data_IF_513057915984
#
_entry.id   IF_513057915984
#
_cell.length_a   1.000
_cell.length_b   1.000
_cell.length_c   1.000
_cell.angle_alpha   90.00
_cell.angle_beta   90.00
_cell.angle_gamma   90.00
#
_symmetry.space_group_name_H-M   'P 1'
#
loop_
_entity.id
_entity.type
_entity.pdbx_description
1 polymer ?
#
# COMPACT_ATOMS: atom_id res chain seq x y z
N UNK A 1 -6.55 15.13 -2.20
CA UNK A 1 -6.53 15.99 -3.20
C UNK A 1 -7.76 16.41 -3.37
N UNK A 2 -7.74 17.27 -4.25
CA UNK A 2 -8.96 18.48 -4.86
C UNK A 2 -8.95 18.91 -5.74
N UNK A 3 -10.30 18.66 -6.44
CA UNK A 3 -10.46 18.97 -7.88
C UNK A 3 -11.01 20.28 -8.31
N UNK A 4 -9.95 21.00 -8.68
CA UNK A 4 -10.52 22.61 -9.33
C UNK A 4 -10.21 22.48 -10.95
N UNK A 5 -11.69 23.35 -11.48
CA UNK A 5 -11.24 23.36 -13.00
C UNK A 5 -10.93 22.17 -13.99
N UNK A 6 -11.58 21.42 -13.23
CA UNK A 6 -11.11 19.86 -13.80
C UNK A 6 -10.04 19.04 -13.86
N UNK A 7 -8.98 19.98 -12.93
CA UNK A 7 -7.42 19.04 -12.29
C UNK A 7 -7.75 18.56 -10.67
N UNK A 8 -6.44 17.80 -10.76
CA UNK A 8 -6.44 17.13 -9.29
C UNK A 8 -5.34 17.56 -8.80
N UNK A 9 -4.96 18.21 -7.83
CA UNK A 9 -4.19 18.60 -7.24
C UNK A 9 -3.74 18.33 -5.48
N UNK A 10 -2.69 17.59 -5.39
CA UNK A 10 -2.63 17.84 -4.03
C UNK A 10 -1.71 18.76 -2.97
N UNK A 11 -2.76 18.64 -1.85
CA UNK A 11 -2.41 19.37 -0.42
C UNK A 11 -2.09 19.02 0.37
N UNK A 12 -0.89 19.30 1.39
CA UNK A 12 -0.31 18.51 3.02
C UNK A 12 -0.71 19.66 3.85
N UNK A 13 -1.36 19.31 4.94
CA UNK A 13 -1.54 20.06 6.07
C UNK A 13 -0.98 19.44 7.32
N UNK A 14 -0.27 20.17 7.72
CA UNK A 14 0.20 20.15 9.22
C UNK A 14 -0.30 20.54 10.03
N UNK A 15 -0.97 19.68 11.28
CA UNK A 15 -1.62 20.17 12.58
C UNK A 15 -0.72 20.91 13.22
N UNK A 16 -1.28 21.72 13.91
CA UNK A 16 -0.73 22.82 14.71
C UNK A 16 -0.34 22.01 16.29
N UNK A 17 0.48 22.23 17.03
CA UNK A 17 0.85 21.41 18.44
C UNK A 17 -0.19 21.31 19.33
N UNK A 18 -1.25 22.05 19.29
CA UNK A 18 -2.33 22.15 20.16
C UNK A 18 -3.42 20.79 19.22
N UNK A 19 -2.69 20.42 18.10
CA UNK A 19 -3.91 19.49 17.91
C UNK A 19 -5.28 20.13 17.34
N UNK A 20 -5.25 21.25 17.40
CA UNK A 20 -6.69 22.17 16.63
C UNK A 20 -7.20 22.56 15.86
N UNK A 21 -6.29 22.91 14.68
CA UNK A 21 -6.14 23.29 13.48
C UNK A 21 -4.62 22.72 12.68
N UNK A 22 -4.98 22.64 11.20
CA UNK A 22 -3.95 22.28 10.35
C UNK A 22 -3.84 23.21 9.73
N UNK A 23 -2.29 24.13 9.39
CA UNK A 23 -1.41 24.53 8.44
C UNK A 23 -1.44 23.94 6.94
N UNK A 24 -1.84 24.96 6.08
CA UNK A 24 -1.40 24.49 4.36
C UNK A 24 -0.01 24.40 4.44
N UNK A 25 0.63 23.12 3.86
CA UNK A 25 2.20 23.03 4.08
C UNK A 25 2.70 23.56 2.86
N UNK A 26 3.85 24.17 2.60
CA UNK A 26 4.11 24.76 1.26
C UNK A 26 4.47 23.79 -0.01
N UNK A 27 4.08 24.71 -1.27
CA UNK A 27 4.45 23.79 -2.17
C UNK A 27 5.70 22.77 -2.44
N UNK A 28 6.46 23.19 -1.71
CA UNK A 28 7.52 22.38 -1.98
C UNK A 28 7.81 21.08 -0.88
N UNK A 29 6.53 20.43 -0.25
CA UNK A 29 6.68 20.27 0.75
C UNK A 29 7.39 20.49 2.48
N UNK A 30 7.54 19.72 2.97
CA UNK A 30 8.82 20.06 4.25
C UNK A 30 9.06 18.72 5.18
N UNK A 31 10.15 18.46 5.48
CA UNK A 31 10.74 18.30 6.67
C UNK A 31 10.49 18.19 8.33
N UNK A 32 9.84 17.68 9.05
CA UNK A 32 9.74 18.29 10.63
C UNK A 32 9.98 16.54 11.70
N UNK A 33 10.71 16.94 12.36
CA UNK A 33 11.62 15.76 12.92
C UNK A 33 10.63 15.91 14.59
N UNK A 34 9.95 15.23 14.54
CA UNK A 34 9.19 14.76 15.54
C UNK A 34 9.94 13.54 16.95
N UNK A 35 9.76 13.87 18.31
CA UNK A 35 10.15 13.18 19.59
C UNK A 35 8.98 12.36 19.33
N UNK A 36 9.42 10.84 19.58
CA UNK A 36 8.11 10.14 19.38
C UNK A 36 8.57 9.09 21.10
N UNK A 37 7.56 8.63 21.44
CA UNK A 37 7.51 7.93 22.95
C UNK A 37 7.86 6.35 22.53
N UNK A 38 9.08 5.69 22.68
CA UNK A 38 9.58 4.49 22.06
C UNK A 38 10.30 3.68 23.28
N UNK A 39 9.41 3.02 24.05
CA UNK A 39 10.33 2.30 25.01
C UNK A 39 11.29 1.06 24.17
N UNK A 40 10.97 0.81 23.55
CA UNK A 40 12.17 -0.41 22.62
C UNK A 40 13.77 0.63 22.85
N UNK A 41 13.78 1.61 23.11
CA UNK A 41 14.85 2.36 22.69
C UNK A 41 15.44 3.16 24.05
N UNK A 42 16.28 3.08 24.05
CA UNK A 42 17.29 3.81 25.08
C UNK A 42 17.05 5.31 25.40
N UNK A 43 16.36 5.44 26.12
CA UNK A 43 16.13 6.93 26.81
C UNK A 43 14.44 6.95 26.57
N UNK A 44 13.67 6.15 26.06
CA UNK A 44 12.47 5.69 25.94
C UNK A 44 11.76 6.72 24.72
N UNK A 45 12.26 7.28 24.07
CA UNK A 45 11.92 8.44 22.92
C UNK A 45 13.24 8.14 21.44
N UNK A 46 12.53 8.14 20.56
CA UNK A 46 13.36 8.61 18.77
C UNK A 46 12.99 9.88 18.29
N UNK A 47 13.66 10.27 17.62
CA UNK A 47 13.61 11.41 16.76
C UNK A 47 13.05 10.31 15.33
N UNK A 48 12.06 10.73 14.96
CA UNK A 48 11.53 10.30 13.60
C UNK A 48 10.79 11.64 12.75
N UNK A 49 11.82 11.55 11.58
CA UNK A 49 11.70 12.41 10.80
C UNK A 49 10.63 12.43 9.47
N UNK A 50 9.61 13.07 9.60
CA UNK A 50 8.02 12.95 9.03
C UNK A 50 8.14 14.05 7.91
N UNK A 51 7.67 13.37 6.62
CA UNK A 51 8.08 14.07 5.16
C UNK A 51 6.85 14.53 5.05
N UNK A 52 6.45 15.68 4.80
CA UNK A 52 5.40 16.18 4.27
C UNK A 52 5.50 16.67 2.83
N UNK A 53 4.73 15.85 1.97
CA UNK A 53 5.28 15.88 0.18
C UNK A 53 4.34 17.02 -0.03
N UNK A 54 5.46 17.08 -1.03
CA UNK A 54 5.27 18.54 -2.03
C UNK A 54 3.80 17.78 -2.80
N UNK A 55 3.11 19.20 -3.89
CA UNK A 55 2.27 19.15 -4.55
C UNK A 55 2.77 17.75 -5.94
N UNK A 56 4.38 18.17 -6.23
CA UNK A 56 4.17 17.29 -7.00
C UNK A 56 4.26 15.73 -6.73
N UNK A 57 5.32 15.24 -5.48
CA UNK A 57 5.56 13.72 -4.85
C UNK A 57 3.62 13.54 -4.98
N UNK A 58 3.25 14.12 -4.40
CA UNK A 58 1.49 13.87 -4.65
C UNK A 58 1.07 13.38 -5.59
N UNK A 59 1.39 13.71 -6.88
CA UNK A 59 1.12 12.97 -8.23
C UNK A 59 1.98 12.13 -8.64
N UNK A 60 3.31 11.94 -7.72
CA UNK A 60 3.39 10.07 -8.02
C UNK A 60 2.99 8.85 -7.88
N UNK A 61 1.78 8.94 -7.46
CA UNK A 61 1.07 7.80 -6.79
C UNK A 61 -0.47 8.41 -7.19
N UNK A 62 -0.81 9.56 -6.97
CA UNK A 62 -1.82 10.06 -7.48
C UNK A 62 -1.70 10.79 -9.40
N UNK A 63 -1.66 9.59 -9.63
CA UNK A 63 -1.02 9.72 -11.34
C UNK A 63 -2.45 9.76 -12.05
N UNK A 64 -2.10 10.37 -13.34
CA UNK A 64 -3.51 10.13 -14.20
C UNK A 64 -3.61 8.61 -14.43
N UNK A 65 -2.53 7.57 -14.66
CA UNK A 65 -2.90 6.52 -14.91
C UNK A 65 -3.62 5.20 -13.66
N UNK A 66 -3.42 6.16 -12.43
CA UNK A 66 -4.76 5.82 -11.39
C UNK A 66 -5.02 6.81 -11.35
N UNK A 67 -5.94 6.91 -12.32
CA UNK A 67 -7.00 7.98 -12.29
C UNK A 67 -7.26 9.16 -11.04
N UNK A 68 -5.87 9.47 -11.04
CA UNK A 68 -5.98 10.67 -9.14
C UNK A 68 -6.39 10.31 -8.29
N UNK A 69 -7.87 9.49 -7.82
CA UNK A 69 -8.46 9.61 -6.48
C UNK A 69 -7.85 8.42 -6.15
N UNK A 70 -7.62 7.64 -5.10
CA UNK A 70 -6.91 6.50 -4.66
C UNK A 70 -7.67 6.41 -3.75
N UNK A 71 -9.06 6.29 -3.94
CA UNK A 71 -10.54 5.88 -3.14
C UNK A 71 -10.56 4.75 -2.86
N UNK A 72 -11.84 4.38 -1.56
CA UNK A 72 -11.59 2.85 -1.70
C UNK A 72 -12.61 2.12 -2.48
N UNK A 73 -12.11 0.40 -2.52
CA UNK A 73 -12.62 -0.18 -3.44
C UNK A 73 -13.37 -1.11 -2.94
N UNK A 74 -14.25 -1.58 -4.06
CA UNK A 74 -15.11 -2.72 -2.94
C UNK A 74 -14.53 -4.21 -2.83
N UNK A 75 -13.70 -4.51 -3.34
CA UNK A 75 -12.84 -5.40 -3.00
C UNK A 75 -12.41 -5.65 -1.59
N UNK A 76 -11.94 -3.96 -1.43
CA UNK A 76 -11.33 -4.17 0.27
C UNK A 76 -12.15 -3.52 1.33
N UNK A 77 -13.59 -3.41 0.96
CA UNK A 77 -14.78 -3.29 1.65
C UNK A 77 -15.30 -4.38 1.59
N UNK A 78 -15.35 -5.32 0.70
CA UNK A 78 -16.04 -6.66 1.35
C UNK A 78 -15.72 -7.61 2.12
N UNK A 79 -15.65 -6.89 3.17
CA UNK A 79 -15.43 -7.97 4.72
C UNK A 79 -16.44 -7.53 5.77
N UNK A 80 -16.64 -8.27 6.29
CA UNK A 80 -18.04 -8.05 7.57
C UNK A 80 -17.02 -7.52 8.98
N UNK A 81 -17.57 -6.35 9.36
CA UNK A 81 -16.86 -5.29 9.99
C UNK A 81 -17.89 -5.80 11.63
N UNK A 82 -17.14 -5.52 12.76
CA UNK A 82 -17.70 -5.42 13.70
C UNK A 82 -18.30 -3.77 14.18
N UNK A 83 -19.26 -3.35 13.65
CA UNK A 83 -19.71 -1.95 13.96
C UNK A 83 -20.00 -1.58 15.73
N UNK A 84 -19.41 -1.07 16.33
CA UNK A 84 -19.84 -0.93 17.78
C UNK A 84 -20.40 0.46 17.74
N UNK A 85 -21.93 0.60 17.88
CA UNK A 85 -22.80 1.49 17.73
C UNK A 85 -23.49 1.44 19.35
N UNK A 86 -23.55 2.19 20.29
CA UNK A 86 -24.24 2.33 20.97
C UNK A 86 -25.94 2.07 21.13
N UNK A 87 -26.22 1.84 19.87
CA UNK A 87 -27.55 0.97 19.47
C UNK A 87 -27.56 -0.36 18.68
N UNK A 88 -26.45 -1.00 18.33
CA UNK A 88 -26.29 -2.10 18.04
C UNK A 88 -25.03 -2.79 17.93
N UNK A 89 -24.90 -4.09 18.33
CA UNK A 89 -23.55 -4.49 18.97
C UNK A 89 -23.79 -5.46 17.10
N UNK A 90 -23.77 -5.20 15.92
CA UNK A 90 -23.94 -5.86 14.98
C UNK A 90 -23.17 -6.12 13.83
N UNK A 91 -21.92 -7.20 14.10
CA UNK A 91 -21.01 -7.58 12.56
C UNK A 91 -22.57 -7.68 11.29
N UNK A 92 -21.82 -6.86 10.65
CA UNK A 92 -21.91 -6.50 9.21
C UNK A 92 -21.21 -6.48 8.17
N UNK A 93 -21.58 -7.01 6.89
CA UNK A 93 -20.70 -6.67 5.81
C UNK A 93 -20.61 -4.96 5.31
N UNK A 94 -19.50 -4.36 5.09
CA UNK A 94 -19.28 -3.22 5.13
C UNK A 94 -19.65 -2.22 3.96
N UNK A 95 -20.38 -3.57 2.58
CA UNK A 95 -20.85 -3.13 1.24
C UNK A 95 -22.11 -2.96 1.64
N UNK A 96 -23.05 -3.93 2.59
CA UNK A 96 -24.44 -3.82 3.13
C UNK A 96 -24.81 -2.90 3.82
N UNK A 97 -23.56 -2.32 4.88
CA UNK A 97 -23.77 -1.43 5.71
C UNK A 97 -23.82 0.22 4.33
N UNK A 98 -22.86 0.14 3.58
CA UNK A 98 -22.78 1.46 2.63
C UNK A 98 -24.23 1.56 1.47
N UNK A 99 -24.64 0.21 1.05
CA UNK A 99 -25.76 0.37 1.04
C UNK A 99 -27.23 0.64 1.51
N UNK A 100 -27.15 0.20 2.31
CA UNK A 100 -28.25 0.92 3.61
C UNK A 100 -28.06 2.38 3.87
N UNK A 101 -27.29 2.87 3.97
CA UNK A 101 -26.65 4.09 4.21
C UNK A 101 -26.77 4.93 3.13
N UNK A 102 -26.92 4.46 1.96
CA UNK A 102 -27.35 5.09 0.76
C UNK A 102 -26.29 5.54 -0.02
N UNK A 103 -25.01 5.31 0.09
CA UNK A 103 -23.90 5.61 -0.23
C UNK A 103 -23.43 5.28 -1.89
N UNK A 104 -24.36 4.27 -2.31
CA UNK A 104 -23.84 3.77 -3.78
C UNK A 104 -25.41 4.43 -4.76
N UNK A 105 -24.94 4.69 -5.80
CA UNK A 105 -25.75 5.57 -6.65
C UNK A 105 -26.51 4.26 -7.14
N UNK A 106 -26.50 2.82 -7.24
CA UNK A 106 -26.95 2.09 -7.30
C UNK A 106 -27.05 0.77 -6.36
N UNK A 107 -28.10 -0.23 -6.43
CA UNK A 107 -27.93 -1.07 -5.79
C UNK A 107 -26.64 -2.22 -6.16
N UNK A 108 -26.11 -3.09 -4.98
CA UNK A 108 -25.06 -3.78 -5.48
C UNK A 108 -26.00 -5.27 -6.23
N UNK A 109 -25.35 -5.65 -7.29
CA UNK A 109 -25.55 -6.46 -8.00
C UNK A 109 -26.29 -7.72 -7.66
N UNK A 110 -25.58 -8.39 -6.02
CA UNK A 110 -25.70 -9.41 -5.62
C UNK A 110 -25.88 -9.46 -4.23
N UNK A 111 -25.39 -10.14 -3.25
CA UNK A 111 -24.91 -10.02 -1.76
C UNK A 111 -23.57 -10.21 -2.16
N UNK A 112 -22.98 -9.86 -1.11
CA UNK A 112 -21.62 -10.13 -0.60
C UNK A 112 -20.50 -10.72 -1.18
N UNK A 113 -20.88 -12.14 -0.84
CA UNK A 113 -20.65 -13.45 -1.31
C UNK A 113 -20.52 -13.67 -2.73
N UNK A 114 -21.04 -13.28 -3.60
CA UNK A 114 -20.94 -12.71 -5.08
C UNK A 114 -20.43 -11.67 -5.35
N UNK A 115 -19.37 -11.05 -4.69
CA UNK A 115 -18.60 -10.06 -4.99
C UNK A 115 -16.95 -10.07 -4.57
N UNK A 116 -16.66 -9.56 -5.33
CA UNK A 116 -15.12 -9.41 -5.36
C UNK A 116 -14.55 -9.50 -3.60
N UNK A 117 -13.59 -10.34 -3.21
CA UNK A 117 -12.94 -10.04 -2.21
C UNK A 117 -11.56 -9.64 -1.90
N UNK A 118 -10.92 -9.12 -1.38
CA UNK A 118 -9.26 -9.51 -1.05
C UNK A 118 -9.13 -9.81 0.16
N UNK A 119 -8.12 -10.98 0.12
CA UNK A 119 -7.85 -11.98 1.08
C UNK A 119 -7.43 -10.98 2.33
N UNK A 120 -7.55 -11.01 3.60
CA UNK A 120 -6.82 -10.54 4.73
C UNK A 120 -5.10 -10.65 4.94
N UNK A 121 -4.33 -9.83 4.62
CA UNK A 121 -2.56 -10.14 4.67
C UNK A 121 -2.63 -10.61 6.20
N UNK A 122 -3.05 -11.35 7.13
CA UNK A 122 -2.64 -11.48 9.06
C UNK A 122 -3.59 -12.66 8.54
N UNK A 123 -4.36 -13.21 8.06
CA UNK A 123 -5.49 -14.08 8.19
C UNK A 123 -4.54 -15.75 7.84
N UNK A 124 -3.91 -16.24 8.22
CA UNK A 124 -3.02 -17.30 8.22
C UNK A 124 -4.30 -18.64 7.65
N UNK A 125 -5.33 -18.65 7.77
CA UNK A 125 -6.39 -19.46 6.99
C UNK A 125 -6.31 -19.38 5.34
N UNK A 126 -5.69 -18.00 4.91
CA UNK A 126 -6.31 -18.11 3.59
C UNK A 126 -5.20 -17.90 3.04
N UNK A 127 -5.13 -18.79 1.29
CA UNK A 127 -3.85 -18.71 0.67
C UNK A 127 -2.88 -17.69 0.83
N UNK A 128 -1.39 -18.41 0.58
CA UNK A 128 -0.74 -16.96 1.27
C UNK A 128 -0.44 -16.34 -0.11
N UNK A 129 -0.91 -16.87 -1.62
CA UNK A 129 -0.59 -16.21 -2.69
C UNK A 129 -1.86 -15.32 -2.83
N UNK A 130 -2.79 -15.62 -1.89
CA UNK A 130 -4.39 -14.71 -2.02
C UNK A 130 -3.96 -13.00 -0.78
N UNK A 131 -3.00 -13.32 0.08
CA UNK A 131 -2.52 -12.62 0.68
C UNK A 131 -2.02 -11.73 0.21
N UNK A 132 -0.54 -11.75 -0.44
CA UNK A 132 0.07 -11.53 -0.93
C UNK A 132 -0.44 -10.51 -2.14
N UNK A 133 -0.95 -11.38 -2.90
CA UNK A 133 -1.86 -10.01 -4.25
C UNK A 133 -2.56 -9.17 -3.68
N UNK A 134 -3.29 -9.21 -2.02
CA UNK A 134 -3.99 -8.24 -1.87
C UNK A 134 -2.77 -7.22 -0.74
N UNK A 135 -2.05 -7.42 -0.27
CA UNK A 135 -1.13 -7.06 -0.03
C UNK A 135 -0.69 -5.96 -0.86
N UNK A 136 -0.22 -6.27 -2.07
CA UNK A 136 0.47 -5.90 -3.16
C UNK A 136 -0.62 -4.89 -3.94
N UNK A 137 -1.69 -5.18 -3.84
CA UNK A 137 -2.75 -4.25 -4.47
C UNK A 137 -2.73 -3.30 -3.62
N UNK A 138 -3.45 -3.61 -2.31
CA UNK A 138 -3.56 -2.79 -1.59
C UNK A 138 -2.68 -1.31 -1.19
N UNK A 139 -0.60 -1.71 -1.45
CA UNK A 139 0.22 -1.02 -0.83
C UNK A 139 1.30 -0.79 -2.04
N UNK A 140 0.64 -1.66 -2.95
CA UNK A 140 1.76 -1.07 -4.52
C UNK A 140 1.58 -0.81 -5.71
N UNK A 141 0.09 -0.92 -6.23
CA UNK A 141 -0.58 -1.00 -7.29
C UNK A 141 -1.07 -0.17 -7.58
N UNK A 142 -1.00 1.03 -6.69
CA UNK A 142 -1.55 2.77 -7.38
C UNK A 142 -0.32 3.18 -7.83
N UNK A 143 0.95 3.04 -7.32
CA UNK A 143 1.93 3.86 -8.10
C UNK A 143 2.54 2.72 -8.92
N UNK A 144 2.36 1.60 -8.67
CA UNK A 144 3.16 0.78 -9.78
C UNK A 144 1.82 -0.08 -10.97
N UNK A 145 1.62 0.78 -12.00
CA UNK A 145 0.60 0.37 -12.55
C UNK A 145 1.57 0.49 -14.10
N UNK A 146 0.97 0.16 -15.24
CA UNK A 146 1.90 0.07 -16.57
C UNK A 146 2.07 1.33 -16.88
N UNK A 147 1.64 2.34 -16.78
CA UNK A 147 1.52 3.58 -17.37
C UNK A 147 1.93 4.24 -15.91
N UNK A 148 2.04 4.46 -14.69
CA UNK A 148 2.77 4.78 -13.12
C UNK A 148 4.27 5.45 -13.41
N UNK A 149 4.28 5.91 -12.15
CA UNK A 149 5.71 6.80 -11.75
C UNK A 149 6.73 5.69 -11.90
N UNK A 150 8.08 5.44 -12.03
CA UNK A 150 9.26 4.81 -11.72
C UNK A 150 9.72 3.37 -13.03
N UNK A 151 9.04 3.67 -14.01
CA UNK A 151 9.64 2.89 -15.20
C UNK A 151 9.45 1.15 -14.14
N UNK A 152 8.18 0.69 -14.01
CA UNK A 152 8.04 0.08 -13.56
C UNK A 152 7.21 -0.73 -14.58
N UNK A 153 8.03 -2.32 -15.50
CA UNK A 153 6.74 -2.56 -16.12
C UNK A 153 5.78 -3.68 -15.42
N UNK A 154 5.63 -3.22 -14.15
CA UNK A 154 5.26 -4.14 -13.15
C UNK A 154 3.31 -3.94 -13.22
N UNK A 155 2.82 -4.96 -13.02
CA UNK A 155 1.38 -4.52 -12.54
C UNK A 155 1.16 -5.69 -11.74
N UNK A 156 0.51 -4.55 -10.44
CA UNK A 156 0.53 -5.46 -8.81
C UNK A 156 -0.77 -5.59 -8.85
N UNK A 157 -1.80 -4.74 -9.61
CA UNK A 157 -3.08 -4.52 -9.05
C UNK A 157 -3.99 -6.30 -9.27
N UNK A 158 -4.49 -6.82 -7.88
CA UNK A 158 -5.53 -7.46 -7.92
C UNK A 158 -6.73 -7.43 -9.26
N UNK A 159 -6.96 -8.59 -9.96
CA UNK A 159 -6.46 -9.96 -9.78
C UNK A 159 -5.45 -10.35 -11.17
N UNK A 160 -4.37 -9.81 -10.64
CA UNK A 160 -3.29 -10.27 -11.86
C UNK A 160 -2.85 -11.20 -11.32
N UNK A 161 -2.39 -12.26 -12.20
CA UNK A 161 -2.00 -13.34 -11.87
C UNK A 161 -0.35 -12.91 -11.53
N UNK A 162 0.73 -13.83 -10.76
CA UNK A 162 1.66 -13.75 -10.68
C UNK A 162 2.49 -13.41 -11.75
N UNK A 163 2.52 -14.19 -12.41
CA UNK A 163 3.10 -14.65 -13.73
C UNK A 163 3.09 -13.33 -14.99
N UNK A 164 1.93 -12.44 -14.90
CA UNK A 164 1.48 -11.85 -15.31
C UNK A 164 1.94 -10.47 -14.52
N UNK A 165 2.51 -10.15 -13.43
CA UNK A 165 2.75 -9.10 -12.70
C UNK A 165 4.19 -8.36 -12.97
N UNK A 166 4.94 -9.38 -13.77
CA UNK A 166 6.44 -8.77 -14.49
C UNK A 166 6.98 -8.73 -13.22
N UNK A 167 7.16 -9.43 -12.20
CA UNK A 167 7.79 -9.49 -11.45
C UNK A 167 9.16 -10.98 -10.77
N UNK A 168 8.17 -11.65 -11.22
CA UNK A 168 9.20 -13.36 -10.96
C UNK A 168 10.59 -12.93 -12.16
N UNK A 169 11.71 -13.55 -11.69
CA UNK A 169 12.67 -13.42 -12.33
C UNK A 169 13.57 -12.53 -13.33
N UNK A 170 12.54 -11.43 -12.93
CA UNK A 170 12.55 -9.97 -13.72
C UNK A 170 14.10 -8.95 -13.14
N UNK A 171 15.05 -8.97 -13.74
CA UNK A 171 15.79 -8.25 -13.30
C UNK A 171 15.88 -6.38 -13.18
N UNK A 172 16.19 -5.68 -11.89
CA UNK A 172 15.84 -5.15 -11.04
C UNK A 172 16.54 -3.40 -12.09
N UNK A 173 15.59 -2.38 -12.52
CA UNK A 173 15.77 -1.70 -13.88
C UNK A 173 16.91 0.12 -12.94
N UNK A 174 16.44 0.27 -11.48
CA UNK A 174 16.72 0.76 -10.62
C UNK A 174 17.85 -0.33 -10.05
N UNK A 175 18.53 0.49 -8.92
CA UNK A 175 19.94 0.29 -8.14
C UNK A 175 18.83 -1.39 -7.69
N UNK A 176 20.01 -2.41 -7.95
CA UNK A 176 20.15 -4.03 -7.45
C UNK A 176 20.60 -4.01 -5.84
N UNK A 177 20.95 -2.64 -5.27
CA UNK A 177 21.46 -2.64 -3.47
C UNK A 177 22.72 -3.34 -3.68
N UNK A 178 23.54 -3.71 -4.44
CA UNK A 178 24.83 -4.30 -4.95
C UNK A 178 24.76 -5.50 -4.21
N UNK A 179 23.21 -6.60 -5.00
CA UNK A 179 23.64 -7.58 -4.30
C UNK A 179 23.53 -7.98 -5.74
N UNK A 180 24.59 -9.28 -5.70
CA UNK A 180 24.78 -10.30 -7.16
C UNK A 180 23.55 -10.84 -7.72
N UNK A 181 23.33 -10.87 -8.88
CA UNK A 181 22.41 -11.35 -9.20
C UNK A 181 20.81 -11.19 -9.20
N UNK A 182 20.83 -9.81 -9.03
CA UNK A 182 19.76 -8.98 -7.96
C UNK A 182 18.22 -9.49 -9.03
N UNK A 183 16.77 -10.07 -8.40
CA UNK A 183 16.08 -9.89 -9.57
C UNK A 183 14.77 -9.07 -8.49
N UNK A 184 13.68 -8.68 -9.50
CA UNK A 184 12.83 -8.15 -8.89
C UNK A 184 11.80 -9.00 -7.58
N UNK A 185 11.95 -10.55 -7.39
CA UNK A 185 11.66 -11.55 -7.02
C UNK A 185 12.19 -12.69 -7.63
N UNK A 186 12.97 -13.47 -6.95
CA UNK A 186 13.34 -14.40 -7.20
C UNK A 186 13.34 -15.80 -6.67
N UNK A 187 12.29 -16.68 -7.37
CA UNK A 187 11.72 -17.91 -6.67
C UNK A 187 12.52 -18.49 -5.88
N UNK A 188 12.46 -18.84 -4.25
CA UNK A 188 13.49 -19.49 -3.59
C UNK A 188 14.61 -19.06 -2.82
N UNK A 189 14.49 -17.60 -3.31
CA UNK A 189 15.92 -16.72 -2.78
C UNK A 189 15.46 -15.32 -2.96
N UNK A 190 14.95 -15.41 -1.18
CA UNK A 190 14.52 -14.10 -0.35
C UNK A 190 15.51 -13.10 -0.63
N UNK A 191 17.04 -13.65 -0.26
CA UNK A 191 18.58 -12.70 -0.26
C UNK A 191 18.55 -12.13 -1.38
N UNK A 192 18.03 -12.62 -2.33
CA UNK A 192 18.01 -11.84 -4.09
C UNK A 192 16.91 -11.30 -4.44
N UNK A 193 16.02 -11.04 -3.79
CA UNK A 193 14.74 -10.48 -4.06
C UNK A 193 14.70 -8.81 -3.23
N UNK A 194 14.37 -7.99 -4.41
CA UNK A 194 15.08 -6.39 -4.39
C UNK A 194 13.50 -6.06 -3.28
N UNK A 195 12.01 -7.03 -4.04
CA UNK A 195 11.07 -6.30 -3.64
C UNK A 195 10.99 -6.02 -1.93
N UNK A 196 11.70 -7.56 -1.52
CA UNK A 196 11.40 -7.62 -0.13
C UNK A 196 12.50 -6.71 0.89
N UNK A 197 13.64 -6.82 0.10
CA UNK A 197 15.19 -5.72 0.89
C UNK A 197 14.83 -4.09 0.56
N UNK A 198 13.84 -3.98 -0.01
CA UNK A 198 13.36 -2.49 -0.26
C UNK A 198 12.08 -2.17 0.49
N UNK A 199 11.08 -3.13 0.80
CA UNK A 199 9.83 -3.08 2.01
C UNK A 199 10.48 -2.85 3.36
N UNK A 200 11.56 -3.77 3.50
CA UNK A 200 12.34 -4.12 4.91
C UNK A 200 13.33 -3.11 5.27
N UNK A 201 13.22 -2.02 4.56
CA UNK A 201 14.26 -0.87 4.27
C UNK A 201 13.63 0.49 4.72
N UNK A 202 14.22 0.94 5.75
CA UNK A 202 13.97 2.62 5.15
C UNK A 202 15.09 3.72 5.01
N UNK A 203 14.54 4.86 4.69
CA UNK A 203 15.93 5.79 3.94
C UNK A 203 16.15 5.84 2.18
N UNK A 204 17.35 5.52 2.05
CA UNK A 204 17.79 5.29 0.38
C UNK A 204 17.03 3.70 0.05
N UNK A 205 16.72 3.98 -0.85
CA UNK A 205 16.35 2.85 -2.20
C UNK A 205 15.15 2.50 -1.43
N UNK A 206 14.30 2.78 -1.01
CA UNK A 206 13.04 2.26 0.46
C UNK A 206 11.83 2.12 -0.83
N UNK A 207 10.41 1.29 -0.30
CA UNK A 207 9.27 1.08 -1.05
C UNK A 207 8.53 1.03 0.45
N UNK A 208 7.26 2.16 0.19
CA UNK A 208 7.10 2.63 -0.76
C UNK A 208 8.29 3.95 -0.83
N UNK A 209 8.64 5.03 -1.69
CA UNK A 209 9.68 5.77 -1.66
C UNK A 209 9.50 7.09 -0.90
N UNK A 210 7.83 6.92 -0.54
CA UNK A 210 7.94 8.15 -0.12
C UNK A 210 6.63 8.25 1.09
N UNK A 211 6.27 8.99 1.88
CA UNK A 211 5.33 8.88 2.99
C UNK A 211 4.96 7.47 3.28
N UNK A 212 6.45 6.76 4.12
CA UNK A 212 6.81 5.80 4.89
C UNK A 212 7.88 5.92 5.44
N UNK A 213 7.47 5.79 7.03
CA UNK A 213 8.66 5.98 7.99
C UNK A 213 8.71 4.49 9.08
N UNK A 214 7.81 3.62 8.78
CA UNK A 214 7.72 2.41 9.64
C UNK A 214 7.97 0.96 8.77
N UNK A 215 8.68 -0.17 9.32
CA UNK A 215 8.78 -1.44 8.11
C UNK A 215 7.71 -2.11 9.11
N UNK A 216 6.64 -2.15 7.83
CA UNK A 216 5.61 -3.73 8.15
C UNK A 216 6.40 -4.58 7.89
N UNK A 217 6.82 -4.99 9.62
CA UNK A 217 6.59 -6.50 9.74
C UNK A 217 6.12 -7.37 9.43
N UNK A 218 4.83 -7.42 9.29
CA UNK A 218 4.27 -8.33 8.79
C UNK A 218 4.13 -8.66 7.73
N UNK A 219 4.43 -7.69 6.86
CA UNK A 219 4.64 -7.46 5.24
C UNK A 219 5.41 -8.39 5.09
N UNK A 220 7.07 -7.75 5.70
CA UNK A 220 7.95 -8.29 5.71
C UNK A 220 8.43 -10.29 5.73
N UNK A 221 7.79 -10.56 6.71
CA UNK A 221 7.46 -11.50 6.50
C UNK A 221 6.72 -12.54 6.04
N UNK A 222 5.11 -11.86 5.65
CA UNK A 222 4.59 -12.34 4.60
C UNK A 222 5.28 -12.86 3.42
N UNK A 223 6.01 -11.79 2.96
CA UNK A 223 6.87 -11.88 1.69
C UNK A 223 7.78 -12.42 1.25
N UNK A 224 8.55 -12.99 2.38
CA UNK A 224 9.52 -13.27 2.50
C UNK A 224 8.97 -15.06 2.74
N UNK A 225 8.04 -15.24 3.41
CA UNK A 225 7.30 -16.83 3.46
C UNK A 225 7.12 -16.96 2.29
N UNK A 226 6.37 -15.85 1.53
CA UNK A 226 6.07 -15.96 0.14
C UNK A 226 7.03 -16.63 -1.05
N UNK A 227 8.28 -15.87 -1.44
CA UNK A 227 9.01 -16.02 -1.96
C UNK A 227 9.95 -17.23 -1.91
N UNK A 228 10.22 -17.78 -0.46
CA UNK A 228 10.50 -19.01 0.18
C UNK A 228 10.10 -19.93 -0.46
N UNK A 229 8.41 -20.34 -0.62
CA UNK A 229 7.45 -20.90 -1.16
C UNK A 229 7.48 -21.28 -2.21
N UNK A 230 7.89 -20.23 -3.48
CA UNK A 230 8.07 -20.37 -4.96
C UNK A 230 8.88 -21.20 -5.37
N UNK A 231 8.80 -21.99 -6.47
CA UNK A 231 9.57 -22.89 -7.44
C UNK A 231 9.93 -22.47 -8.74
N UNK A 232 11.27 -22.68 -9.01
CA UNK A 232 11.73 -22.42 -10.42
C UNK A 232 10.84 -22.13 -11.53
N UNK A 233 10.01 -23.26 -11.54
CA UNK A 233 8.81 -23.48 -12.69
C UNK A 233 7.36 -22.78 -12.52
N UNK A 234 7.75 -21.86 -11.75
CA UNK A 234 6.22 -20.75 -11.02
C UNK A 234 6.93 -19.28 -12.50
N UNK A 235 8.13 -19.56 -12.76
CA UNK A 235 9.32 -18.39 -13.53
C UNK A 235 8.28 -18.70 -15.38
N UNK A 236 7.78 -17.70 -15.34
CA UNK A 236 7.22 -17.66 -16.77
C UNK A 236 8.26 -17.87 -18.00
#
# INVERSE_FOLDING_TARGET
>A
MVREQNEWSGYSYRWNQDGTDAQLVDASGTDVSYSILDANVAGGSRLQNWHYPSRAECMVCHSRAANYTLGLQTSQLNRTYPYESPYHGHEENQLVAFERMGLFKNKLPSGPEGLPKLADPSNEQEPIEARVGAYLHSNCASCHVPAGGGNAAMELSHPTPFSKMGILDVPPKHHDLGIAGAKLVLPGSPEKSVLLERIARRGKDQMPPLSSNEIDQQAVVLIRKWIEGLSAEQSP
#
